data_IF_847090287469
#
_entry.id   IF_847090287469
#
_cell.length_a   1.000
_cell.length_b   1.000
_cell.length_c   1.000
_cell.angle_alpha   90.00
_cell.angle_beta   90.00
_cell.angle_gamma   90.00
#
_symmetry.space_group_name_H-M   'P 1'
#
loop_
_entity.id
_entity.type
_entity.pdbx_description
1 polymer ?
#
# COMPACT_ATOMS: atom_id res chain seq x y z
N UNK A 1 -11.29 2.90 -13.10
CA UNK A 1 -11.80 4.79 -12.55
C UNK A 1 -11.84 4.51 -10.76
N UNK A 2 -11.48 3.10 -9.86
CA UNK A 2 -11.30 3.22 -9.04
C UNK A 2 -9.66 4.54 -7.97
N UNK A 3 -9.37 4.75 -7.28
CA UNK A 3 -8.13 5.66 -6.90
C UNK A 3 -7.38 4.64 -6.11
N UNK A 4 -6.50 4.53 -6.02
CA UNK A 4 -5.09 3.62 -5.43
C UNK A 4 -4.73 4.47 -4.14
N UNK A 5 -4.49 3.79 -3.41
CA UNK A 5 -3.84 3.95 -2.01
C UNK A 5 -3.21 2.64 -1.55
N UNK A 6 -1.43 2.89 -1.65
CA UNK A 6 -0.85 2.21 -1.55
C UNK A 6 0.72 2.27 -1.31
N UNK A 7 1.76 1.59 -1.58
CA UNK A 7 3.01 1.75 -1.11
C UNK A 7 3.87 1.80 -2.71
N UNK A 8 4.82 2.34 -2.73
CA UNK A 8 5.44 2.14 -3.69
C UNK A 8 6.26 0.97 -4.38
N UNK A 9 5.76 -0.14 -4.24
CA UNK A 9 6.44 -1.78 -4.66
C UNK A 9 4.90 -2.44 -5.72
N UNK A 10 5.84 -3.50 -6.40
CA UNK A 10 5.27 -4.35 -6.92
C UNK A 10 4.59 -3.30 -8.18
N UNK A 11 2.94 -3.79 -8.47
CA UNK A 11 1.86 -3.16 -9.47
C UNK A 11 2.43 -1.22 -9.42
N UNK A 12 2.19 -1.11 -8.17
CA UNK A 12 2.04 0.12 -7.93
C UNK A 12 3.15 1.26 -8.80
N UNK A 13 4.35 0.23 -8.82
CA UNK A 13 5.62 1.04 -9.63
C UNK A 13 5.18 1.70 -10.57
N UNK A 14 4.78 0.57 -11.32
CA UNK A 14 4.02 0.70 -13.37
C UNK A 14 3.01 1.58 -13.02
N UNK A 15 2.17 1.59 -11.87
CA UNK A 15 0.90 2.35 -12.09
C UNK A 15 1.46 3.68 -11.83
N UNK A 16 2.11 4.03 -11.02
CA UNK A 16 2.85 5.64 -10.52
C UNK A 16 3.35 5.90 -12.13
N UNK A 17 4.42 5.04 -12.64
CA UNK A 17 5.06 5.81 -13.70
C UNK A 17 4.25 6.17 -14.99
N UNK A 18 2.66 5.68 -14.66
CA UNK A 18 2.04 6.39 -15.89
C UNK A 18 1.19 7.13 -14.95
N UNK A 19 0.53 7.32 -13.93
CA UNK A 19 -0.44 8.27 -13.66
C UNK A 19 0.45 9.38 -12.57
N UNK A 20 1.51 9.34 -12.38
CA UNK A 20 1.80 10.05 -11.56
C UNK A 20 1.52 10.47 -9.94
N UNK A 21 2.37 11.22 -8.95
CA UNK A 21 1.83 11.49 -7.43
C UNK A 21 0.47 12.47 -7.43
N UNK A 22 0.41 12.69 -8.23
CA UNK A 22 -1.26 13.64 -8.29
C UNK A 22 -2.39 12.40 -8.37
N UNK A 23 -1.83 11.45 -9.03
CA UNK A 23 -3.17 10.97 -9.56
C UNK A 23 -3.10 9.53 -8.94
N UNK A 24 -2.48 9.59 -7.79
CA UNK A 24 -2.28 8.40 -6.34
C UNK A 24 -2.18 8.85 -5.26
N UNK A 25 -2.50 7.89 -4.15
CA UNK A 25 -2.29 7.79 -2.65
C UNK A 25 -0.79 7.24 -1.93
N UNK A 26 0.15 7.38 -2.83
CA UNK A 26 1.25 6.92 -1.97
C UNK A 26 1.46 7.49 -0.31
N UNK A 27 1.87 5.74 0.62
CA UNK A 27 2.20 6.13 1.93
C UNK A 27 3.34 4.79 1.68
N UNK A 28 4.12 4.68 2.94
CA UNK A 28 5.12 3.57 3.61
C UNK A 28 6.85 3.91 3.07
N UNK A 29 7.13 3.53 3.62
CA UNK A 29 8.49 3.44 3.41
C UNK A 29 9.12 2.64 1.95
N UNK A 30 9.93 3.81 1.75
CA UNK A 30 11.07 3.28 0.44
C UNK A 30 11.76 2.19 0.34
N UNK A 31 12.06 0.85 -0.75
CA UNK A 31 12.88 0.03 -0.75
C UNK A 31 14.06 0.05 0.18
N UNK A 32 15.30 1.02 0.32
CA UNK A 32 16.20 1.65 0.57
C UNK A 32 16.39 2.40 1.73
N UNK A 33 14.83 2.51 2.71
CA UNK A 33 14.56 2.98 3.22
C UNK A 33 14.14 1.79 4.58
N UNK A 34 13.51 0.85 3.86
CA UNK A 34 13.48 -0.57 4.62
C UNK A 34 14.23 -1.37 5.02
N UNK A 35 15.08 -1.49 3.53
CA UNK A 35 16.77 -1.71 4.11
C UNK A 35 17.48 -1.40 4.91
N UNK A 36 17.91 0.02 5.06
CA UNK A 36 18.62 1.68 6.30
C UNK A 36 17.59 0.55 7.69
N UNK A 37 16.23 0.76 7.68
CA UNK A 37 15.39 0.30 9.18
C UNK A 37 16.12 -0.94 9.30
N UNK A 38 16.28 -1.66 8.60
CA UNK A 38 16.73 -3.38 8.94
C UNK A 38 18.18 -3.65 9.34
N UNK A 39 19.10 -2.93 9.16
CA UNK A 39 20.47 -2.94 8.61
C UNK A 39 20.33 -2.23 10.55
N UNK A 40 19.90 -0.91 10.95
CA UNK A 40 19.96 -0.56 12.08
C UNK A 40 19.41 -0.71 12.85
N UNK A 41 18.47 -1.99 12.82
CA UNK A 41 18.01 -2.41 14.03
C UNK A 41 16.09 -1.85 14.21
N UNK A 42 15.64 -2.20 13.54
CA UNK A 42 13.81 -1.74 13.64
C UNK A 42 13.25 -2.95 14.71
N UNK A 43 12.69 -1.80 15.37
CA UNK A 43 11.84 -2.82 16.59
C UNK A 43 10.11 -1.93 16.80
N UNK A 44 9.47 -2.85 16.49
CA UNK A 44 7.86 -2.05 16.16
C UNK A 44 7.68 -2.12 17.69
N UNK A 45 8.19 -2.74 18.65
CA UNK A 45 7.73 -2.21 20.13
C UNK A 45 7.76 -0.93 20.60
N UNK A 46 9.21 -0.23 19.60
CA UNK A 46 9.61 1.48 20.61
C UNK A 46 9.04 2.04 19.22
N UNK A 47 7.81 2.08 18.21
CA UNK A 47 6.65 2.66 17.71
C UNK A 47 5.69 2.63 18.49
N UNK A 48 5.14 1.19 18.62
CA UNK A 48 4.04 1.18 19.67
C UNK A 48 4.30 1.97 21.07
N UNK A 49 5.29 1.72 21.67
CA UNK A 49 5.18 2.78 23.18
C UNK A 49 5.57 4.20 22.41
N UNK A 50 5.87 4.75 21.86
CA UNK A 50 5.69 6.13 21.20
C UNK A 50 4.73 6.55 20.65
N UNK A 51 4.30 6.79 20.06
CA UNK A 51 3.13 6.47 19.33
C UNK A 51 1.57 6.18 19.31
N UNK A 52 0.65 7.27 20.50
CA UNK A 52 -0.35 7.00 21.06
C UNK A 52 -1.72 7.01 19.89
N UNK A 53 -1.08 6.95 18.87
CA UNK A 53 -2.69 6.59 18.16
C UNK A 53 -1.98 5.07 17.66
N UNK A 54 -0.85 4.76 17.15
CA UNK A 54 -0.57 3.08 16.87
C UNK A 54 -0.67 3.13 18.05
N UNK A 55 -0.54 2.80 19.28
CA UNK A 55 -0.74 2.40 20.39
C UNK A 55 -2.20 2.05 20.56
N UNK A 56 -3.06 3.00 20.74
CA UNK A 56 -4.68 3.27 20.70
C UNK A 56 -5.15 2.07 19.73
N UNK A 57 -5.10 2.18 18.47
CA UNK A 57 -5.38 1.14 17.09
C UNK A 57 -4.91 -0.57 17.60
N UNK A 58 -3.73 -0.65 18.24
CA UNK A 58 -3.27 -2.15 18.44
C UNK A 58 -3.95 -2.68 19.62
N UNK A 59 -4.07 -1.67 20.93
CA UNK A 59 -5.23 -1.80 21.79
C UNK A 59 -6.21 -2.54 21.78
N UNK A 60 -7.06 -1.60 20.52
CA UNK A 60 -8.55 -1.46 20.33
C UNK A 60 -8.48 -3.27 19.22
N UNK A 61 -6.86 -3.47 18.04
CA UNK A 61 -7.50 -4.83 17.58
C UNK A 61 -7.45 -5.88 18.97
N UNK A 62 -6.51 -5.59 19.49
CA UNK A 62 -6.71 -6.72 21.01
C UNK A 62 -7.43 -7.01 21.23
N UNK A 63 -8.33 -6.08 22.36
CA UNK A 63 -9.93 -6.43 22.58
C UNK A 63 -10.74 -6.36 21.97
N UNK A 64 -10.90 -6.65 20.10
CA UNK A 64 -11.60 -7.16 19.64
C UNK A 64 -12.79 -6.00 18.77
N UNK A 65 -14.04 -6.48 18.53
CA UNK A 65 -14.25 -5.54 17.93
C UNK A 65 -16.12 -5.88 18.06
N UNK A 66 -16.05 -6.54 19.73
CA UNK A 66 -17.77 -6.90 20.07
C UNK A 66 -18.45 -8.08 19.47
N UNK A 67 -17.69 -8.94 18.61
CA UNK A 67 -17.90 -9.85 17.85
C UNK A 67 -17.93 -11.48 18.76
N UNK A 68 -17.32 -11.08 20.36
CA UNK A 68 -16.72 -11.64 21.04
C UNK A 68 -15.19 -12.60 20.93
N UNK A 69 -14.91 -12.07 19.60
CA UNK A 69 -13.34 -12.68 19.29
C UNK A 69 -12.48 -11.28 19.64
N UNK A 70 -11.11 -11.87 20.73
CA UNK A 70 -9.82 -11.33 20.75
C UNK A 70 -9.00 -11.52 19.75
N UNK A 71 -8.19 -10.46 19.27
CA UNK A 71 -6.94 -10.30 18.31
C UNK A 71 -5.56 -10.06 18.72
N UNK A 72 -5.41 -11.01 20.03
CA UNK A 72 -4.06 -10.87 21.13
C UNK A 72 -2.96 -11.39 19.81
N UNK A 73 -3.08 -12.14 19.06
CA UNK A 73 -2.37 -13.09 18.59
C UNK A 73 -1.87 -12.10 17.19
N UNK A 74 -2.87 -11.14 16.89
CA UNK A 74 -2.38 -10.39 15.77
C UNK A 74 -1.10 -9.21 16.21
N UNK A 75 -1.97 -8.77 17.31
CA UNK A 75 -0.96 -7.52 18.05
C UNK A 75 0.55 -8.00 18.24
N UNK A 76 0.51 -9.34 18.98
CA UNK A 76 1.62 -9.97 19.59
C UNK A 76 2.93 -10.63 18.49
N UNK A 77 1.81 -11.09 17.45
CA UNK A 77 3.08 -11.01 16.11
C UNK A 77 3.22 -10.07 15.08
N UNK A 78 3.05 -9.19 15.36
CA UNK A 78 3.41 -7.88 15.27
C UNK A 78 4.21 -7.13 15.90
N UNK A 79 4.46 -7.39 17.06
CA UNK A 79 4.81 -6.64 18.42
C UNK A 79 6.43 -7.26 18.81
N UNK A 80 5.67 -8.94 18.83
CA UNK A 80 6.99 -9.96 19.42
C UNK A 80 7.44 -10.69 18.04
N UNK A 81 6.74 -11.13 17.07
CA UNK A 81 7.22 -11.73 16.18
C UNK A 81 6.81 -13.30 16.49
N UNK A 82 6.33 -13.87 17.08
CA UNK A 82 6.02 -15.87 17.22
C UNK A 82 6.60 -16.41 16.75
N UNK A 83 7.87 -16.72 16.37
CA UNK A 83 8.59 -17.71 15.42
C UNK A 83 9.07 -17.06 14.39
N UNK A 84 8.93 -15.75 13.80
CA UNK A 84 9.11 -15.08 12.76
C UNK A 84 9.19 -13.77 12.83
N UNK A 85 10.19 -12.68 12.27
CA UNK A 85 10.53 -11.80 12.38
C UNK A 85 9.05 -11.00 12.78
N UNK A 86 9.10 -9.87 14.10
CA UNK A 86 8.53 -8.63 14.54
C UNK A 86 7.92 -8.15 13.21
N UNK A 87 7.13 -7.91 12.85
CA UNK A 87 6.29 -6.97 11.95
C UNK A 87 7.52 -6.67 10.48
N UNK A 88 7.36 -8.13 10.07
CA UNK A 88 8.27 -8.42 9.19
C UNK A 88 8.14 -7.13 8.35
N UNK A 89 6.78 -6.78 7.39
CA UNK A 89 6.49 -5.81 6.41
C UNK A 89 6.48 -4.46 6.78
N UNK A 90 7.21 -4.06 7.74
CA UNK A 90 7.41 -2.81 8.55
C UNK A 90 5.79 -1.84 8.74
N UNK A 91 4.82 -2.71 8.50
CA UNK A 91 3.64 -2.18 8.85
C UNK A 91 3.39 -1.15 9.72
N UNK A 92 4.34 -1.07 10.87
CA UNK A 92 3.92 -0.23 12.01
C UNK A 92 4.73 1.07 11.92
N UNK A 93 5.92 0.90 11.24
CA UNK A 93 6.60 1.88 10.40
C UNK A 93 5.64 3.18 9.29
N UNK A 94 4.96 2.15 8.65
CA UNK A 94 4.46 3.02 7.52
C UNK A 94 3.12 3.51 8.25
N UNK A 95 2.54 3.49 9.62
CA UNK A 95 1.34 4.10 10.02
C UNK A 95 0.89 5.00 10.14
N UNK A 96 2.22 6.05 10.57
CA UNK A 96 1.64 7.58 10.25
C UNK A 96 1.58 7.88 8.61
N UNK A 97 2.48 7.71 7.56
CA UNK A 97 2.20 8.11 6.34
C UNK A 97 0.93 7.62 5.69
N UNK A 98 0.74 6.14 6.25
CA UNK A 98 -0.55 5.63 5.80
C UNK A 98 -1.85 6.28 6.26
N UNK A 99 -2.21 6.90 7.30
CA UNK A 99 -3.12 7.87 8.52
C UNK A 99 -2.62 9.10 7.58
N UNK A 100 -1.91 9.73 7.19
CA UNK A 100 -1.66 10.92 5.70
C UNK A 100 -2.37 10.59 4.89
N UNK A 101 -1.99 9.24 4.14
CA UNK A 101 -2.46 9.15 2.54
C UNK A 101 -3.82 9.19 3.13
N UNK A 102 -4.26 8.16 3.97
CA UNK A 102 -5.61 8.47 4.25
C UNK A 102 -6.62 9.40 4.09
N UNK A 103 -5.82 10.72 5.21
CA UNK A 103 -6.68 11.95 5.08
C UNK A 103 -6.76 12.80 3.73
N UNK A 104 -4.98 12.66 3.26
CA UNK A 104 -5.63 13.34 1.82
C UNK A 104 -6.78 12.66 1.37
N UNK A 105 -6.56 11.29 0.81
CA UNK A 105 -7.37 10.51 -0.12
C UNK A 105 -8.86 11.05 0.91
N UNK A 106 -9.63 11.21 1.84
CA UNK A 106 -10.65 11.73 1.96
C UNK A 106 -11.07 13.21 1.70
N UNK A 107 -10.05 14.08 2.35
CA UNK A 107 -10.20 15.46 1.73
C UNK A 107 -10.63 15.60 -0.21
N UNK A 108 -9.71 14.85 -0.75
CA UNK A 108 -10.26 14.71 -1.79
C UNK A 108 -11.02 14.15 -2.33
N UNK A 109 -11.59 12.97 -1.90
CA UNK A 109 -13.06 12.75 -1.75
C UNK A 109 -14.13 13.56 -1.49
N UNK A 110 -14.24 14.77 -0.81
CA UNK A 110 -15.03 15.55 -0.93
C UNK A 110 -14.96 16.52 -2.09
N UNK A 111 -13.96 16.58 -2.29
CA UNK A 111 -13.75 17.70 -3.68
C UNK A 111 -13.91 16.62 -5.13
N UNK A 112 -15.73 16.72 -5.49
CA UNK A 112 -16.01 15.89 -6.55
C UNK A 112 -15.71 15.96 -7.90
N UNK A 113 -14.88 17.03 -8.09
CA UNK A 113 -14.36 17.53 -9.01
C UNK A 113 -13.26 16.94 -9.50
N UNK A 114 -11.92 17.44 -8.39
CA UNK A 114 -10.68 16.37 -8.35
C UNK A 114 -10.66 15.16 -8.52
N UNK A 115 -11.74 14.62 -7.54
CA UNK A 115 -11.92 13.02 -7.53
C UNK A 115 -12.25 12.12 -8.74
N UNK A 116 -13.08 12.91 -9.86
CA UNK A 116 -13.62 12.46 -11.18
C UNK A 116 -12.74 12.98 -11.62
N UNK A 117 -11.71 13.85 -11.75
CA UNK A 117 -10.24 14.16 -12.92
C UNK A 117 -9.25 12.97 -12.46
N UNK A 118 -8.94 12.76 -11.33
CA UNK A 118 -8.30 11.83 -11.22
C UNK A 118 -8.37 10.48 -11.51
N UNK A 119 -10.23 9.43 -11.57
CA UNK A 119 -10.74 8.87 -11.80
C UNK A 119 -10.68 8.83 -13.46
N UNK A 120 -10.99 9.90 -14.15
CA UNK A 120 -10.85 9.37 -15.89
C UNK A 120 -9.80 9.34 -16.11
N UNK A 121 -8.21 10.41 -15.46
CA UNK A 121 -7.05 9.39 -15.75
C UNK A 121 -6.59 8.64 -15.80
N UNK A 122 -6.98 7.85 -14.49
CA UNK A 122 -6.52 6.60 -14.27
C UNK A 122 -7.13 5.84 -15.25
N UNK A 123 -8.75 5.85 -16.15
CA UNK A 123 -9.23 5.14 -16.51
C UNK A 123 -8.41 5.37 -17.95
N UNK A 124 -7.95 6.47 -18.90
CA UNK A 124 -7.51 6.82 -19.74
C UNK A 124 -5.89 6.22 -20.10
N UNK A 125 -5.47 6.05 -19.08
CA UNK A 125 -3.70 5.07 -18.80
C UNK A 125 -4.16 4.07 -18.36
N UNK A 126 -4.95 3.84 -18.11
CA UNK A 126 -5.26 2.33 -17.53
C UNK A 126 -4.52 1.01 -19.16
N UNK A 127 -5.09 1.57 -20.12
CA UNK A 127 -4.61 0.39 -21.41
C UNK A 127 -3.68 -0.13 -21.05
N UNK A 128 -2.86 0.50 -21.09
CA UNK A 128 -0.67 -0.36 -20.34
C UNK A 128 -1.23 -1.47 -20.54
N UNK A 129 -2.15 -1.30 -19.18
CA UNK A 129 -2.64 -2.83 -18.24
C UNK A 129 -3.17 -3.69 -18.92
N UNK A 130 -3.98 -3.37 -20.21
CA UNK A 130 -4.78 -4.36 -20.95
C UNK A 130 -3.99 -5.65 -21.22
N UNK A 131 -4.53 -6.77 -20.83
CA UNK A 131 -4.23 -8.07 -20.70
C UNK A 131 -4.14 -8.70 -22.56
N UNK A 132 -4.71 -7.83 -23.50
CA UNK A 132 -4.47 -8.05 -24.97
C UNK A 132 -3.27 -7.27 -25.67
N UNK A 133 -2.78 -6.29 -24.98
CA UNK A 133 -1.93 -5.66 -25.44
C UNK A 133 -0.69 -6.57 -25.07
N UNK A 134 -0.76 -6.72 -23.58
CA UNK A 134 0.43 -7.73 -23.23
C UNK A 134 0.47 -9.02 -23.72
N UNK A 135 -0.20 -9.70 -24.11
CA UNK A 135 -0.55 -10.73 -25.14
C UNK A 135 -0.35 -10.44 -26.48
N UNK A 136 -0.17 -9.44 -27.19
CA UNK A 136 0.40 -9.02 -28.31
C UNK A 136 1.91 -8.95 -28.44
N UNK A 137 2.43 -8.30 -27.13
CA UNK A 137 3.78 -7.90 -26.89
C UNK A 137 4.71 -9.78 -26.57
N UNK A 138 3.69 -10.15 -26.31
CA UNK A 138 4.53 -11.71 -26.09
C UNK A 138 4.55 -12.23 -27.64
N UNK A 139 3.40 -12.41 -28.34
CA UNK A 139 3.33 -12.85 -29.64
C UNK A 139 4.52 -12.57 -30.55
N UNK A 140 4.49 -11.49 -30.41
CA UNK A 140 5.50 -10.45 -31.47
C UNK A 140 6.84 -10.75 -30.83
N UNK A 141 7.32 -10.32 -30.07
CA UNK A 141 8.36 -10.05 -29.21
C UNK A 141 9.56 -11.38 -28.66
N UNK A 142 8.11 -12.73 -27.93
CA UNK A 142 9.18 -13.47 -27.35
C UNK A 142 8.89 -14.74 -28.23
N UNK A 143 7.22 -14.63 -28.72
CA UNK A 143 6.65 -15.99 -29.25
C UNK A 143 6.80 -15.97 -31.15
N UNK A 144 7.43 -15.21 -31.62
CA UNK A 144 6.72 -14.83 -32.84
C UNK A 144 5.97 -15.23 -33.70
N UNK A 145 5.22 -14.92 -33.51
CA UNK A 145 3.82 -15.62 -33.94
C UNK A 145 3.02 -14.74 -34.29
N UNK A 146 2.22 -14.87 -35.14
CA UNK A 146 1.01 -13.77 -35.57
C UNK A 146 -0.28 -13.67 -34.88
N UNK A 147 -0.28 -12.78 -34.33
CA UNK A 147 -1.46 -12.15 -32.71
C UNK A 147 -2.26 -11.43 -34.58
N UNK A 148 -3.62 -11.87 -34.55
CA UNK A 148 -4.76 -11.64 -34.91
C UNK A 148 -5.42 -10.77 -33.66
N UNK A 149 -6.31 -9.28 -33.88
CA UNK A 149 -6.76 -8.57 -32.94
C UNK A 149 -8.05 -9.01 -32.99
#
# INVERSE_FOLDING_TARGET
GALTVGTLDGANVEMHEVLGDENMFLFGLKTEEVKEMRDTGYNPYRLYSRDGALHRVLDQISQGFRDGIRYDDIVERLLFGGGSPADEYMLLADFVSYADAMRRMADTYGDRTKWNQMSLHNIARSGIFAADRSIADYADRIWHVPYKK
#
